data_IF_515549888836
#
_entry.id   IF_515549888836
#
_cell.length_a   1.000
_cell.length_b   1.000
_cell.length_c   1.000
_cell.angle_alpha   90.00
_cell.angle_beta   90.00
_cell.angle_gamma   90.00
#
_symmetry.space_group_name_H-M   'P 1'
#
loop_
_entity.id
_entity.type
_entity.pdbx_description
1 polymer ?
#
# COMPACT_ATOMS: atom_id res chain seq x y z
N UNK A 1 9.92 -18.27 2.54
CA UNK A 1 10.22 -17.79 3.77
C UNK A 1 10.42 -17.79 5.24
N UNK A 2 9.66 -18.47 5.55
CA UNK A 2 9.33 -19.39 6.49
C UNK A 2 10.43 -19.64 7.98
N UNK A 3 11.68 -19.75 6.98
CA UNK A 3 12.80 -20.04 7.77
C UNK A 3 13.42 -18.86 8.51
N UNK A 4 13.15 -17.33 7.75
CA UNK A 4 14.05 -16.71 8.11
C UNK A 4 12.88 -16.17 9.00
N UNK A 5 11.72 -16.18 9.15
CA UNK A 5 10.84 -15.02 9.59
C UNK A 5 11.02 -15.92 11.38
N UNK A 6 10.99 -17.26 10.85
CA UNK A 6 11.12 -18.16 12.75
C UNK A 6 12.11 -17.95 13.05
N UNK A 7 12.96 -17.45 12.14
CA UNK A 7 14.58 -17.23 13.14
C UNK A 7 14.58 -15.73 13.67
N UNK A 8 13.91 -15.03 13.00
CA UNK A 8 14.13 -13.64 13.59
C UNK A 8 12.90 -13.81 14.73
N UNK A 9 12.06 -14.16 14.78
CA UNK A 9 10.85 -14.13 15.73
C UNK A 9 11.41 -15.25 17.34
N UNK A 10 12.47 -15.69 17.09
CA UNK A 10 13.05 -16.76 17.82
C UNK A 10 14.21 -16.09 18.66
N UNK A 11 15.08 -15.30 17.61
CA UNK A 11 16.12 -14.21 18.07
C UNK A 11 16.10 -13.23 19.27
N UNK A 12 14.96 -12.55 19.01
CA UNK A 12 14.12 -11.59 19.34
C UNK A 12 12.63 -11.73 20.27
N UNK A 13 12.35 -12.95 21.17
CA UNK A 13 11.55 -13.65 21.57
C UNK A 13 10.13 -12.64 21.52
N UNK A 14 9.76 -12.81 19.59
CA UNK A 14 8.54 -12.52 19.19
C UNK A 14 7.01 -13.49 19.61
N UNK A 15 6.01 -12.38 19.68
CA UNK A 15 4.54 -12.85 19.30
C UNK A 15 4.51 -13.17 18.35
N UNK A 16 4.65 -14.60 17.65
CA UNK A 16 4.11 -14.67 16.26
C UNK A 16 2.59 -14.59 15.58
N UNK A 17 1.93 -14.61 16.71
CA UNK A 17 0.28 -14.20 16.83
C UNK A 17 -0.09 -12.72 16.42
N UNK A 18 1.17 -11.49 17.05
CA UNK A 18 1.30 -10.51 16.76
C UNK A 18 2.01 -9.91 15.48
N UNK A 19 2.65 -10.66 14.86
CA UNK A 19 3.49 -10.42 13.80
C UNK A 19 2.36 -10.01 12.58
N UNK A 20 2.65 -9.24 11.93
CA UNK A 20 2.10 -8.52 10.76
C UNK A 20 3.16 -8.38 9.62
N UNK A 21 3.35 -9.11 8.34
CA UNK A 21 3.97 -9.37 7.40
C UNK A 21 3.63 -8.87 6.11
N UNK A 22 4.61 -7.25 5.48
CA UNK A 22 4.00 -7.25 4.55
C UNK A 22 4.69 -7.98 3.12
N UNK A 23 4.66 -8.83 1.85
CA UNK A 23 5.13 -9.35 1.64
C UNK A 23 4.63 -9.83 -0.01
N UNK A 24 5.65 -10.47 -1.20
CA UNK A 24 5.11 -10.61 -2.10
C UNK A 24 4.74 -12.09 -2.76
N UNK A 25 4.54 -12.71 -1.80
CA UNK A 25 4.46 -14.20 -2.24
C UNK A 25 3.25 -14.62 -1.25
N UNK A 26 2.51 -15.59 -1.65
CA UNK A 26 1.46 -15.89 -0.69
C UNK A 26 1.60 -16.22 1.05
N UNK A 27 0.68 -15.79 1.85
CA UNK A 27 1.67 -16.18 3.21
C UNK A 27 1.26 -16.94 4.29
N UNK A 28 0.18 -17.74 3.65
CA UNK A 28 -0.24 -19.03 4.32
C UNK A 28 1.32 -19.62 5.06
N UNK A 29 2.52 -19.86 4.26
CA UNK A 29 3.47 -20.38 5.40
C UNK A 29 4.09 -19.28 6.34
N UNK A 30 3.55 -18.67 6.67
CA UNK A 30 3.62 -17.51 7.99
C UNK A 30 3.13 -18.11 9.35
N UNK A 31 1.68 -18.75 8.97
CA UNK A 31 1.24 -18.91 9.83
C UNK A 31 1.74 -19.32 11.81
N UNK A 32 1.39 -18.84 12.47
CA UNK A 32 -0.36 -17.59 12.65
C UNK A 32 0.11 -16.20 12.69
N UNK A 33 1.46 -15.81 11.62
CA UNK A 33 1.28 -14.46 11.56
C UNK A 33 0.74 -13.69 10.42
N UNK A 34 0.32 -12.73 10.18
CA UNK A 34 -0.80 -12.44 9.37
C UNK A 34 -0.26 -11.84 8.16
N UNK A 35 -0.22 -12.29 7.46
CA UNK A 35 0.53 -11.53 5.91
C UNK A 35 -0.49 -10.66 5.07
N UNK A 36 0.01 -9.31 4.71
CA UNK A 36 -0.70 -8.80 3.67
C UNK A 36 0.07 -8.73 2.49
N UNK A 37 -0.76 -8.44 1.33
CA UNK A 37 0.22 -7.88 -0.16
C UNK A 37 0.74 -7.44 -0.07
N UNK A 38 2.28 -7.17 -0.73
CA UNK A 38 2.82 -5.81 -0.70
C UNK A 38 2.30 -5.58 -2.24
N UNK A 39 1.76 -3.99 -2.09
CA UNK A 39 0.56 -3.63 -2.93
C UNK A 39 1.18 -2.90 -3.73
N UNK A 40 2.95 -2.65 -4.08
CA UNK A 40 3.86 -2.42 -5.50
C UNK A 40 3.93 -3.14 -6.05
N UNK A 41 3.85 -4.64 -5.73
CA UNK A 41 4.41 -5.98 -6.18
C UNK A 41 2.56 -6.22 -7.01
N UNK A 42 1.67 -6.14 -6.48
CA UNK A 42 0.26 -6.53 -6.85
C UNK A 42 -0.07 -5.45 -8.18
N UNK A 43 0.22 -3.75 -7.73
CA UNK A 43 0.34 -2.80 -9.09
C UNK A 43 1.19 -3.33 -10.17
N UNK A 44 2.30 -3.91 -9.67
CA UNK A 44 3.62 -5.00 -10.85
C UNK A 44 2.97 -5.49 -11.86
N UNK A 45 2.27 -6.44 -11.08
CA UNK A 45 1.73 -7.89 -11.37
C UNK A 45 0.29 -7.48 -12.55
N UNK A 46 -0.52 -6.28 -11.95
CA UNK A 46 -1.36 -5.47 -12.75
C UNK A 46 -0.96 -5.63 -14.41
N UNK A 47 -0.26 -4.65 -14.21
CA UNK A 47 0.82 -3.62 -15.55
C UNK A 47 0.79 -4.43 -16.26
N UNK A 48 1.88 -5.97 -16.02
CA UNK A 48 2.39 -7.02 -16.40
C UNK A 48 1.34 -8.16 -17.27
N UNK A 49 0.27 -8.35 -16.81
CA UNK A 49 -0.85 -8.79 -17.21
C UNK A 49 -1.36 -7.59 -17.86
N UNK A 50 -1.72 -6.35 -18.11
CA UNK A 50 -2.44 -5.79 -18.94
C UNK A 50 -1.86 -5.56 -20.06
N UNK A 51 -0.41 -5.13 -19.99
CA UNK A 51 1.08 -4.91 -21.53
C UNK A 51 1.22 -6.15 -21.90
N UNK A 52 0.94 -7.10 -21.33
CA UNK A 52 1.50 -8.65 -22.16
C UNK A 52 -0.13 -8.82 -22.84
N UNK A 53 -1.33 -8.54 -22.48
CA UNK A 53 -2.01 -9.08 -23.28
C UNK A 53 -3.25 -7.78 -24.47
N UNK A 54 -1.99 -6.71 -24.14
CA UNK A 54 -2.36 -5.54 -24.92
C UNK A 54 -1.87 -6.18 -27.13
N UNK A 55 -2.75 -6.08 -27.65
CA UNK A 55 -2.70 -6.14 -29.17
C UNK A 55 -1.10 -5.65 -29.27
N UNK A 56 -1.12 -4.41 -28.99
CA UNK A 56 0.57 -3.73 -29.06
C UNK A 56 1.32 -4.12 -28.60
N UNK A 57 2.51 -4.72 -29.36
CA UNK A 57 4.19 -5.16 -28.54
C UNK A 57 3.88 -4.17 -27.63
N UNK A 58 3.81 -3.91 -26.19
CA UNK A 58 4.06 -2.65 -25.36
C UNK A 58 5.69 -3.28 -25.04
N UNK A 59 5.53 -4.44 -24.12
CA UNK A 59 6.89 -5.13 -23.92
C UNK A 59 7.75 -4.94 -24.38
N UNK A 60 7.94 -5.73 -25.45
CA UNK A 60 9.09 -5.20 -26.72
C UNK A 60 9.25 -3.89 -26.66
N UNK A 61 8.68 -2.82 -26.54
CA UNK A 61 8.74 -1.54 -27.17
C UNK A 61 9.15 -0.68 -25.94
N UNK A 62 9.14 -1.34 -24.54
CA UNK A 62 9.68 -0.76 -23.58
C UNK A 62 11.08 -1.39 -23.61
N UNK A 63 11.29 -2.32 -24.02
CA UNK A 63 12.56 -3.12 -23.51
C UNK A 63 13.68 -2.49 -24.38
N UNK A 64 13.00 -1.85 -26.09
CA UNK A 64 13.70 -1.55 -26.65
C UNK A 64 13.85 -0.09 -26.70
N UNK A 65 13.14 0.49 -25.89
CA UNK A 65 13.13 2.05 -25.12
C UNK A 65 14.77 1.82 -23.79
N UNK A 66 14.75 0.96 -23.29
CA UNK A 66 15.72 0.58 -22.26
C UNK A 66 17.38 0.10 -23.27
N UNK A 67 17.19 -0.23 -24.38
CA UNK A 67 18.12 -1.12 -25.11
C UNK A 67 18.66 0.01 -25.52
N UNK A 68 17.52 1.09 -26.19
CA UNK A 68 18.80 2.28 -26.46
C UNK A 68 19.14 3.11 -25.78
N UNK A 69 18.59 3.40 -24.26
CA UNK A 69 19.27 4.17 -23.72
C UNK A 69 20.30 3.46 -23.27
N UNK A 70 20.55 2.32 -22.84
CA UNK A 70 22.00 1.53 -22.38
C UNK A 70 22.79 1.60 -23.47
N UNK A 71 22.37 1.81 -24.76
CA UNK A 71 23.36 1.75 -25.61
C UNK A 71 23.99 2.84 -25.84
N UNK A 72 23.30 4.13 -25.77
CA UNK A 72 23.99 5.72 -25.39
C UNK A 72 24.87 5.41 -24.79
N UNK A 73 24.27 5.46 -23.07
CA UNK A 73 25.04 4.94 -21.73
C UNK A 73 27.16 4.18 -22.31
N UNK A 74 26.45 3.04 -22.88
CA UNK A 74 27.70 2.23 -22.92
C UNK A 74 28.50 2.88 -24.48
N UNK A 75 27.87 3.58 -25.28
CA UNK A 75 28.72 4.11 -26.08
C UNK A 75 29.08 5.69 -25.60
N UNK A 76 29.09 6.38 -24.62
CA UNK A 76 29.74 7.41 -24.02
C UNK A 76 28.87 8.38 -24.61
N UNK A 77 27.85 8.44 -25.34
CA UNK A 77 26.94 9.56 -25.38
C UNK A 77 25.82 10.23 -24.98
N UNK A 78 26.13 11.29 -24.83
CA UNK A 78 25.31 12.16 -24.13
C UNK A 78 23.80 12.57 -24.12
N UNK A 79 23.05 11.97 -23.21
CA UNK A 79 21.81 11.86 -23.14
C UNK A 79 21.53 13.55 -23.05
N UNK A 80 19.66 13.94 -23.60
CA UNK A 80 19.41 15.25 -23.17
C UNK A 80 18.75 14.73 -21.76
N UNK A 81 19.08 13.74 -21.24
CA UNK A 81 17.88 13.81 -20.00
C UNK A 81 18.80 13.26 -18.88
N UNK A 82 18.89 13.44 -17.48
CA UNK A 82 19.70 12.44 -16.34
C UNK A 82 19.52 11.18 -17.01
N UNK A 83 20.09 9.69 -16.83
CA UNK A 83 20.55 8.74 -16.60
C UNK A 83 20.16 8.42 -15.62
N UNK A 84 19.02 7.58 -15.51
CA UNK A 84 18.46 6.86 -14.40
C UNK A 84 18.61 5.19 -14.67
N UNK A 85 18.93 4.35 -14.05
CA UNK A 85 19.07 3.10 -14.64
C UNK A 85 17.60 2.50 -13.87
N UNK A 86 16.88 2.46 -14.89
CA UNK A 86 15.66 1.38 -14.83
C UNK A 86 16.13 0.03 -14.24
N UNK A 87 15.52 0.14 -12.97
CA UNK A 87 16.40 -1.28 -13.05
C UNK A 87 14.93 -2.19 -13.49
N UNK A 88 14.75 -3.79 -12.94
CA UNK A 88 13.69 -4.52 -13.61
C UNK A 88 12.29 -3.90 -13.10
N UNK A 89 11.93 -2.94 -13.04
CA UNK A 89 10.72 -2.36 -12.37
C UNK A 89 10.13 -1.51 -13.05
N UNK A 90 9.00 -1.50 -13.32
CA UNK A 90 7.84 -0.46 -14.40
C UNK A 90 7.65 0.86 -13.90
N UNK A 91 7.99 1.12 -12.67
CA UNK A 91 8.06 2.37 -11.88
C UNK A 91 9.37 2.82 -11.73
N UNK A 92 10.59 1.88 -12.41
CA UNK A 92 11.72 2.84 -12.42
C UNK A 92 11.92 3.26 -13.79
N UNK A 93 11.07 2.33 -14.76
CA UNK A 93 10.64 2.41 -16.23
C UNK A 93 9.64 4.09 -16.60
N UNK A 94 8.88 4.64 -15.64
CA UNK A 94 8.11 5.38 -16.11
C UNK A 94 8.79 6.70 -15.98
N UNK A 95 9.60 7.16 -15.53
CA UNK A 95 10.38 8.39 -15.31
C UNK A 95 11.18 8.05 -16.55
N UNK A 96 12.17 7.56 -16.89
CA UNK A 96 12.48 6.98 -18.34
C UNK A 96 11.73 7.06 -19.26
N UNK A 97 10.51 6.82 -19.88
CA UNK A 97 9.48 6.75 -20.98
C UNK A 97 8.94 8.59 -21.14
N UNK A 98 8.89 8.92 -19.87
CA UNK A 98 8.42 10.46 -20.09
C UNK A 98 9.73 11.37 -20.56
N UNK A 99 10.71 11.03 -19.72
CA UNK A 99 12.27 12.08 -20.22
C UNK A 99 12.35 11.45 -21.80
N UNK A 100 12.22 9.99 -22.04
CA UNK A 100 12.10 9.93 -23.32
C UNK A 100 11.28 10.45 -24.70
N UNK A 101 10.11 10.68 -23.96
CA UNK A 101 8.73 11.17 -25.25
C UNK A 101 9.26 12.34 -24.97
N UNK A 102 9.38 13.10 -23.88
CA UNK A 102 9.97 14.52 -24.08
C UNK A 102 10.90 15.28 -24.84
N UNK A 103 11.72 14.09 -24.93
CA UNK A 103 12.98 14.43 -25.77
C UNK A 103 13.26 13.77 -26.99
N UNK A 104 12.12 12.90 -27.43
CA UNK A 104 11.57 11.90 -28.26
C UNK A 104 12.61 12.77 -30.00
N UNK A 105 12.13 13.65 -30.34
CA UNK A 105 12.51 14.46 -31.59
C UNK A 105 14.95 14.69 -31.38
N UNK A 106 15.46 15.19 -30.02
CA UNK A 106 16.45 15.38 -29.87
C UNK A 106 16.96 13.60 -30.03
N UNK A 107 16.44 12.90 -29.30
CA UNK A 107 16.84 11.87 -29.80
C UNK A 107 16.94 11.33 -31.31
N UNK A 108 16.34 11.46 -31.71
CA UNK A 108 15.74 11.07 -33.46
C UNK A 108 16.84 11.76 -34.22
N UNK A 109 17.71 13.25 -33.64
CA UNK A 109 18.13 13.47 -34.44
C UNK A 109 19.97 13.19 -33.89
N UNK A 110 19.88 13.08 -32.55
CA UNK A 110 21.38 11.93 -32.13
C UNK A 110 21.63 10.89 -33.08
N UNK A 111 20.67 10.02 -33.13
CA UNK A 111 21.08 8.37 -33.43
C UNK A 111 20.99 8.89 -35.06
N UNK A 112 20.69 9.93 -35.76
CA UNK A 112 21.03 10.10 -37.30
C UNK A 112 21.97 10.84 -37.63
N UNK A 113 22.62 11.83 -36.87
CA UNK A 113 24.13 11.96 -36.51
C UNK A 113 24.56 11.38 -36.34
N UNK A 114 25.29 10.61 -35.03
CA UNK A 114 26.09 10.61 -34.34
C UNK A 114 25.70 9.13 -34.13
N UNK A 115 25.03 8.00 -34.17
CA UNK A 115 24.49 7.01 -34.10
C UNK A 115 23.92 5.82 -34.70
N UNK A 116 23.97 5.77 -36.08
CA UNK A 116 23.21 5.43 -36.88
C UNK A 116 22.91 3.60 -36.97
N UNK A 117 23.90 3.00 -36.07
CA UNK A 117 23.58 1.52 -35.86
C UNK A 117 22.28 1.56 -34.77
N UNK A 118 21.65 2.60 -34.13
CA UNK A 118 20.32 1.97 -33.66
C UNK A 118 18.86 2.89 -34.91
N UNK A 119 19.24 2.96 -35.61
CA UNK A 119 18.19 3.82 -36.19
C UNK A 119 16.78 2.86 -37.06
N UNK A 120 17.52 1.61 -37.06
CA UNK A 120 16.17 0.70 -37.55
C UNK A 120 15.71 0.38 -36.24
N UNK A 121 16.24 0.45 -34.75
CA UNK A 121 15.52 0.13 -33.69
C UNK A 121 14.47 0.97 -33.43
N UNK A 122 15.22 2.48 -33.24
CA UNK A 122 14.20 3.65 -33.14
C UNK A 122 13.09 3.93 -34.50
N UNK A 123 13.27 3.22 -35.32
CA UNK A 123 11.87 3.87 -36.39
C UNK A 123 11.13 2.48 -36.17
N UNK A 124 11.04 1.46 -35.32
CA UNK A 124 10.10 0.41 -35.26
C UNK A 124 9.30 0.73 -33.66
N UNK A 125 10.31 1.68 -32.86
CA UNK A 125 9.07 2.39 -31.84
C UNK A 125 7.71 3.41 -32.68
N UNK A 126 6.71 3.70 -32.02
CA UNK A 126 5.68 4.29 -32.59
C UNK A 126 5.37 5.35 -31.39
N UNK A 127 6.32 6.95 -32.29
CA UNK A 127 5.76 7.56 -30.95
C UNK A 127 4.34 8.02 -30.14
N UNK A 128 3.05 7.40 -31.08
CA UNK A 128 2.24 7.76 -30.47
C UNK A 128 1.74 6.91 -29.37
N UNK A 129 1.96 5.47 -29.62
CA UNK A 129 2.00 4.12 -28.50
C UNK A 129 2.73 4.74 -27.06
N UNK A 130 4.19 5.28 -27.55
CA UNK A 130 4.73 5.35 -26.41
C UNK A 130 4.17 6.91 -25.47
N UNK A 131 3.59 7.54 -26.27
CA UNK A 131 3.19 8.90 -25.46
C UNK A 131 1.55 8.11 -24.69
N UNK A 132 0.89 7.19 -25.36
CA UNK A 132 -0.37 6.45 -24.72
C UNK A 132 0.14 5.96 -23.35
N UNK A 133 1.25 5.00 -23.61
CA UNK A 133 1.61 4.28 -22.54
C UNK A 133 2.17 4.91 -21.56
N UNK A 134 2.85 6.42 -21.96
CA UNK A 134 2.93 7.60 -20.43
C UNK A 134 2.01 7.57 -19.76
N UNK A 135 1.00 7.89 -20.46
CA UNK A 135 -0.29 8.62 -19.78
C UNK A 135 -0.94 7.51 -19.28
N UNK A 136 -0.99 6.47 -19.52
CA UNK A 136 -1.35 5.17 -19.20
C UNK A 136 -0.88 4.64 -17.75
N UNK A 137 0.35 4.89 -17.30
CA UNK A 137 1.33 4.74 -16.43
C UNK A 137 1.72 5.76 -15.48
N UNK A 138 1.22 6.93 -15.55
CA UNK A 138 1.02 8.16 -14.59
C UNK A 138 0.62 7.52 -13.19
N UNK A 139 -0.89 7.04 -13.67
CA UNK A 139 -1.90 6.67 -12.14
C UNK A 139 -1.78 5.73 -11.04
N UNK A 140 -0.82 4.96 -11.85
CA UNK A 140 -0.30 3.67 -11.35
C UNK A 140 1.51 4.08 -10.75
N UNK A 141 1.97 5.15 -11.41
CA UNK A 141 3.17 5.77 -10.58
C UNK A 141 3.01 6.69 -9.37
N UNK A 142 1.94 7.54 -9.52
CA UNK A 142 1.17 8.21 -8.65
C UNK A 142 0.70 7.51 -7.53
N UNK A 143 0.10 6.38 -7.86
CA UNK A 143 -0.60 5.72 -6.94
C UNK A 143 0.81 5.19 -5.70
N UNK A 144 1.75 4.28 -6.53
CA UNK A 144 2.90 4.04 -5.71
C UNK A 144 3.82 5.13 -5.10
N UNK A 145 3.76 6.04 -5.62
CA UNK A 145 4.68 7.54 -5.16
C UNK A 145 3.72 7.70 -3.87
N UNK A 146 2.13 7.97 -3.87
CA UNK A 146 1.71 8.30 -2.44
C UNK A 146 1.92 7.27 -1.60
N UNK A 147 1.71 6.11 -1.72
CA UNK A 147 2.11 4.90 -0.84
C UNK A 147 3.63 4.46 -0.39
N UNK A 148 4.90 5.09 -1.28
CA UNK A 148 6.33 5.13 -1.05
C UNK A 148 6.57 6.53 0.01
N UNK A 149 6.16 7.38 0.00
CA UNK A 149 6.63 8.68 0.14
C UNK A 149 6.53 9.00 1.74
N UNK A 150 5.19 8.63 2.74
CA UNK A 150 5.15 8.91 4.26
C UNK A 150 4.79 7.46 4.62
N UNK A 151 4.91 7.26 5.85
CA UNK A 151 4.80 6.30 6.67
C UNK A 151 3.78 6.59 7.81
N UNK A 152 2.92 6.55 8.84
CA UNK A 152 2.37 5.09 7.71
C UNK A 152 1.43 5.24 7.09
N UNK A 153 1.43 4.48 6.00
CA UNK A 153 0.73 4.41 4.72
C UNK A 153 -0.39 3.27 4.49
N UNK A 154 -0.52 2.86 5.13
CA UNK A 154 -1.87 1.46 5.36
C UNK A 154 -3.15 1.75 5.16
N UNK A 155 -3.50 2.82 5.37
CA UNK A 155 -4.20 3.64 5.63
C UNK A 155 -4.88 4.57 4.34
N UNK A 156 -3.83 4.51 3.24
CA UNK A 156 -4.00 4.94 1.75
C UNK A 156 -3.83 3.75 1.20
N UNK A 157 -3.70 2.56 1.32
CA UNK A 157 -4.27 2.00 0.04
C UNK A 157 -5.16 1.58 -0.28
N UNK A 158 -6.68 2.11 0.65
CA UNK A 158 -7.73 1.46 -0.24
C UNK A 158 -8.59 2.58 -0.70
N UNK A 159 -8.46 3.89 -0.34
CA UNK A 159 -8.68 4.87 -1.17
C UNK A 159 -7.56 5.35 -2.55
N UNK A 160 -6.24 4.83 -2.51
CA UNK A 160 -5.44 4.98 -3.85
C UNK A 160 -5.94 3.93 -4.67
N UNK A 161 -6.41 2.56 -4.05
CA UNK A 161 -7.06 1.83 -5.14
C UNK A 161 -8.34 1.89 -5.85
N UNK A 162 -8.93 2.51 -5.28
CA UNK A 162 -10.25 3.17 -5.38
C UNK A 162 -9.98 4.36 -6.49
N UNK A 163 -9.31 5.15 -6.24
CA UNK A 163 -8.58 6.74 -6.92
C UNK A 163 -8.12 5.85 -8.62
N UNK A 164 -7.11 4.76 -8.43
CA UNK A 164 -6.75 4.12 -9.51
C UNK A 164 -7.87 3.52 -10.33
N UNK A 165 -8.90 2.93 -9.53
CA UNK A 165 -9.66 2.31 -10.17
C UNK A 165 -10.51 3.47 -11.14
N UNK A 166 -10.63 4.48 -10.68
CA UNK A 166 -11.58 5.61 -10.80
C UNK A 166 -11.20 6.02 -12.41
N UNK A 167 -9.60 6.05 -12.15
CA UNK A 167 -8.48 7.16 -13.27
C UNK A 167 -8.66 5.86 -14.55
N UNK A 168 -8.43 4.73 -14.36
CA UNK A 168 -8.50 3.55 -15.00
C UNK A 168 -10.12 3.63 -16.03
N UNK A 169 -11.24 4.04 -15.47
CA UNK A 169 -12.57 3.69 -15.95
C UNK A 169 -12.61 4.23 -17.28
N UNK A 170 -12.93 3.44 -18.52
CA UNK A 170 -13.01 4.16 -19.80
C UNK A 170 -14.34 4.85 -19.76
N UNK A 171 -13.90 5.96 -20.05
CA UNK A 171 -14.00 7.56 -20.77
C UNK A 171 -14.93 7.19 -21.93
N UNK A 172 -16.35 7.70 -22.30
CA UNK A 172 -16.93 8.00 -23.54
C UNK A 172 -16.00 9.11 -24.46
N UNK A 173 -15.47 9.74 -23.66
CA UNK A 173 -14.41 11.16 -23.87
C UNK A 173 -13.33 10.66 -25.03
N UNK A 174 -12.25 9.50 -24.43
CA UNK A 174 -11.28 9.13 -24.88
C UNK A 174 -11.18 8.72 -26.31
N UNK A 175 -10.51 9.80 -26.51
CA UNK A 175 -9.91 9.93 -28.21
C UNK A 175 -9.19 8.86 -28.33
N UNK A 176 -7.97 9.05 -27.43
CA UNK A 176 -6.85 7.72 -27.76
C UNK A 176 -7.03 6.45 -27.68
N UNK A 177 -7.01 5.25 -28.97
CA UNK A 177 -7.27 4.26 -28.84
C UNK A 177 -6.80 3.03 -28.20
N UNK A 178 -5.23 3.38 -28.15
CA UNK A 178 -4.50 2.20 -27.34
C UNK A 178 -4.55 2.73 -25.35
N UNK A 179 -5.38 3.94 -25.13
CA UNK A 179 -4.92 4.18 -24.05
C UNK A 179 -6.05 3.92 -23.43
N UNK A 180 -7.27 3.65 -24.23
CA UNK A 180 -8.28 3.18 -24.19
C UNK A 180 -8.43 1.52 -23.93
N UNK A 181 -8.04 0.73 -24.58
CA UNK A 181 -7.67 -0.51 -24.45
C UNK A 181 -7.06 -0.73 -23.50
N UNK A 182 -5.64 -0.33 -23.01
CA UNK A 182 -5.13 0.00 -21.49
C UNK A 182 -6.12 -0.28 -20.78
N UNK A 183 -6.72 1.18 -20.23
CA UNK A 183 -7.61 1.52 -19.21
C UNK A 183 -8.73 0.40 -18.93
N UNK A 184 -9.48 0.17 -19.96
CA UNK A 184 -10.23 -0.98 -20.06
C UNK A 184 -9.52 -2.40 -19.59
N UNK A 185 -8.92 -2.71 -19.92
CA UNK A 185 -8.00 -4.03 -19.14
C UNK A 185 -7.25 -3.34 -17.71
N UNK A 186 -7.46 -2.75 -17.58
CA UNK A 186 -6.71 -2.05 -16.46
C UNK A 186 -7.69 -2.20 -15.32
N UNK A 187 -9.17 -1.52 -15.55
CA UNK A 187 -10.23 -1.52 -14.84
C UNK A 187 -11.04 -2.99 -14.43
N UNK A 188 -10.87 -3.60 -15.82
CA UNK A 188 -11.40 -5.06 -15.37
C UNK A 188 -10.47 -6.02 -14.27
N UNK A 189 -9.53 -6.24 -14.52
CA UNK A 189 -8.16 -6.67 -13.59
C UNK A 189 -7.98 -6.27 -12.24
N UNK A 190 -8.27 -4.00 -12.18
CA UNK A 190 -8.24 -3.81 -10.86
C UNK A 190 -9.25 -4.09 -9.96
N UNK A 191 -10.96 -4.68 -10.42
CA UNK A 191 -11.97 -4.89 -10.08
C UNK A 191 -11.69 -6.63 -9.43
N UNK A 192 -11.10 -7.29 -10.59
CA UNK A 192 -10.67 -8.75 -10.32
C UNK A 192 -10.15 -9.10 -9.08
N UNK A 193 -8.84 -8.31 -8.85
CA UNK A 193 -7.44 -8.48 -8.03
C UNK A 193 -7.93 -7.81 -6.66
N UNK A 194 -9.26 -7.10 -6.59
CA UNK A 194 -9.52 -5.96 -5.48
C UNK A 194 -9.89 -7.35 -4.09
N UNK A 195 -10.52 -8.53 -4.34
CA UNK A 195 -10.72 -9.34 -3.61
C UNK A 195 -10.10 -10.12 -3.06
N UNK A 196 -8.58 -10.43 -3.53
CA UNK A 196 -7.23 -10.57 -2.80
C UNK A 196 -6.08 -10.09 -2.37
N UNK A 197 -6.15 -8.98 -2.77
CA UNK A 197 -5.38 -7.59 -2.39
C UNK A 197 -6.12 -6.57 -1.10
N UNK A 198 -7.01 -6.72 -1.43
CA UNK A 198 -7.59 -5.24 -0.34
C UNK A 198 -8.64 -6.34 0.92
N UNK A 199 -7.63 -6.65 1.33
CA UNK A 199 -8.20 -7.33 3.20
C UNK A 199 -9.30 -5.93 4.00
N UNK A 200 -9.94 -7.21 5.25
CA UNK A 200 -10.62 -6.29 5.91
C UNK A 200 -9.71 -5.59 7.07
N UNK A 201 -8.26 -5.66 6.88
CA UNK A 201 -7.51 -4.97 7.68
C UNK A 201 -7.35 -3.22 7.22
N UNK A 202 -6.92 -3.61 5.56
CA UNK A 202 -6.95 -2.30 5.23
C UNK A 202 -8.45 -1.07 4.97
N UNK A 203 -9.52 -2.00 4.94
CA UNK A 203 -10.78 -1.25 5.53
C UNK A 203 -10.86 -0.83 6.85
N UNK A 204 -10.40 -0.98 7.66
CA UNK A 204 -10.11 -1.27 9.47
C UNK A 204 -9.08 0.05 9.45
N UNK A 205 -8.14 -0.34 8.10
CA UNK A 205 -6.92 1.19 8.16
C UNK A 205 -7.62 2.63 7.34
N UNK A 206 -8.38 2.61 6.37
CA UNK A 206 -9.39 3.27 6.30
C UNK A 206 -10.03 3.92 6.87
N UNK A 207 -10.83 3.40 7.57
CA UNK A 207 -12.00 4.04 8.87
C UNK A 207 -11.12 4.29 9.90
N UNK A 208 -9.82 3.96 10.33
CA UNK A 208 -9.13 4.60 11.54
C UNK A 208 -8.67 5.84 10.91
N UNK A 209 -8.70 6.29 9.66
CA UNK A 209 -8.05 7.93 9.47
C UNK A 209 -9.68 8.67 9.44
N UNK A 210 -9.47 9.43 10.55
CA UNK A 210 -10.30 10.52 10.43
C UNK A 210 -11.00 11.53 9.97
N UNK A 211 -10.26 11.73 8.63
CA UNK A 211 -10.58 12.49 7.75
C UNK A 211 -11.38 11.87 6.38
N UNK A 212 -11.41 10.17 6.69
CA UNK A 212 -12.53 9.77 5.20
C UNK A 212 -13.56 9.40 6.45
N UNK A 213 -13.96 9.76 7.26
CA UNK A 213 -15.57 9.07 7.90
C UNK A 213 -16.20 9.53 7.33
N UNK A 214 -16.04 10.85 6.41
CA UNK A 214 -17.49 11.37 5.97
C UNK A 214 -17.81 10.76 4.63
N UNK A 215 -16.80 10.39 4.31
CA UNK A 215 -16.77 10.11 2.64
C UNK A 215 -16.53 8.69 2.69
N UNK A 216 -16.36 7.32 3.84
CA UNK A 216 -16.09 6.40 3.47
C UNK A 216 -17.25 5.18 2.83
N UNK A 217 -18.43 5.83 2.53
CA UNK A 217 -19.47 5.11 1.40
C UNK A 217 -18.85 5.50 0.14
N UNK A 218 -18.08 6.49 -0.66
CA UNK A 218 -17.18 6.26 -1.55
C UNK A 218 -16.46 5.20 -1.72
N UNK A 219 -15.58 4.64 -0.88
CA UNK A 219 -14.34 3.65 -0.95
C UNK A 219 -15.09 1.97 -0.23
N UNK A 220 -16.34 2.30 0.46
CA UNK A 220 -16.44 0.72 1.20
C UNK A 220 -17.80 1.16 0.80
N UNK A 221 -18.53 -0.18 0.34
CA UNK A 221 -19.98 -0.20 0.61
C UNK A 221 -20.05 -0.41 2.18
N UNK A 222 -21.84 -0.68 1.90
CA UNK A 222 -22.68 -0.92 3.62
C UNK A 222 -22.13 -2.06 3.85
N UNK A 223 -22.17 -3.26 3.41
CA UNK A 223 -21.81 -4.26 3.71
C UNK A 223 -20.15 -4.68 4.28
N UNK A 224 -19.06 -4.32 3.01
CA UNK A 224 -17.79 -3.88 3.53
C UNK A 224 -17.52 -2.86 5.06
N UNK A 225 -18.08 -2.18 4.96
CA UNK A 225 -17.90 -1.52 6.39
C UNK A 225 -18.69 -1.52 7.64
N UNK A 226 -19.84 -2.44 7.76
CA UNK A 226 -20.64 -3.10 8.53
C UNK A 226 -19.40 -4.28 9.22
N UNK A 227 -18.98 -5.08 7.96
CA UNK A 227 -18.13 -5.89 8.50
C UNK A 227 -16.53 -5.74 9.13
N UNK A 228 -16.28 -4.55 8.63
CA UNK A 228 -14.59 -3.98 9.14
C UNK A 228 -14.98 -3.82 10.77
N UNK A 229 -16.62 -2.82 10.76
CA UNK A 229 -16.64 -2.13 12.29
C UNK A 229 -17.03 -3.66 13.26
N UNK A 230 -17.49 -4.42 12.94
CA UNK A 230 -17.48 -5.49 13.56
C UNK A 230 -16.25 -6.47 13.70
N UNK A 231 -15.74 -6.56 12.92
CA UNK A 231 -14.07 -6.55 13.66
C UNK A 231 -13.64 -5.99 13.88
N UNK A 232 -13.39 -4.67 14.18
CA UNK A 232 -13.02 -3.56 14.88
C UNK A 232 -13.16 -4.06 16.12
N UNK A 233 -14.46 -4.21 16.55
CA UNK A 233 -15.30 -4.23 17.76
C UNK A 233 -14.67 -5.52 18.81
N UNK A 234 -14.49 -6.37 17.67
CA UNK A 234 -13.91 -7.78 18.26
C UNK A 234 -12.64 -7.48 18.45
N UNK A 235 -11.83 -6.86 17.58
CA UNK A 235 -10.37 -6.72 18.11
C UNK A 235 -10.26 -5.82 19.39
N UNK A 236 -11.04 -4.94 19.61
CA UNK A 236 -11.12 -4.34 20.56
C UNK A 236 -11.47 -4.84 22.16
N UNK A 237 -12.16 -5.77 21.79
CA UNK A 237 -13.05 -6.84 22.61
C UNK A 237 -14.35 -5.54 23.48
N UNK A 238 -14.94 -5.09 22.70
CA UNK A 238 -16.20 -4.20 22.69
C UNK A 238 -17.28 -5.55 22.70
N UNK A 239 -17.95 -5.67 23.49
CA UNK A 239 -19.25 -6.61 23.59
C UNK A 239 -20.32 -6.25 22.75
N UNK A 240 -20.30 -6.72 21.53
CA UNK A 240 -21.81 -6.70 20.73
C UNK A 240 -22.60 -7.23 21.72
N UNK A 241 -23.98 -6.25 22.08
CA UNK A 241 -24.84 -6.47 23.21
C UNK A 241 -25.76 -8.05 22.49
N UNK A 242 -25.48 -8.88 21.95
CA UNK A 242 -26.20 -10.47 21.18
C UNK A 242 -26.14 -11.35 22.20
N UNK A 243 -24.96 -11.65 23.00
CA UNK A 243 -24.69 -12.55 23.99
C UNK A 243 -25.51 -12.73 25.27
N UNK A 244 -26.49 -12.91 25.14
CA UNK A 244 -27.23 -12.93 26.57
C UNK A 244 -26.17 -13.40 28.09
N UNK A 245 -25.53 -12.82 28.44
CA UNK A 245 -24.66 -12.98 29.99
C UNK A 245 -25.57 -14.52 30.65
N UNK A 246 -24.37 -15.46 30.16
CA UNK A 246 -24.43 -16.82 30.32
C UNK A 246 -25.46 -16.82 32.18
N UNK A 247 -26.16 -17.39 32.12
CA UNK A 247 -27.10 -17.30 33.08
C UNK A 247 -26.65 -18.18 34.04
N UNK A 248 -25.46 -19.44 34.17
CA UNK A 248 -24.76 -20.16 34.61
C UNK A 248 -23.60 -20.47 35.35
N UNK A 249 -24.11 -20.50 36.52
CA UNK A 249 -23.07 -20.75 37.81
C UNK A 249 -23.20 -20.10 38.73
N UNK A 250 -23.96 -19.03 39.07
CA UNK A 250 -24.04 -19.50 41.10
C UNK A 250 -24.63 -18.87 41.85
N UNK A 251 -24.85 -19.36 43.43
CA UNK A 251 -26.00 -19.49 44.17
C UNK A 251 -26.53 -18.22 44.48
N UNK A 252 -27.77 -18.45 44.24
CA UNK A 252 -28.77 -17.26 44.26
C UNK A 252 -28.31 -16.42 45.93
N UNK A 253 -27.85 -15.53 46.48
CA UNK A 253 -28.18 -15.10 47.99
C UNK A 253 -26.81 -13.90 48.35
N UNK A 254 -25.73 -13.86 47.67
CA UNK A 254 -24.91 -12.65 48.02
C UNK A 254 -25.07 -11.48 48.31
N UNK A 255 -25.07 -10.59 49.14
CA UNK A 255 -25.28 -9.13 49.03
C UNK A 255 -24.11 -8.81 48.50
N UNK A 256 -23.18 -8.91 48.16
CA UNK A 256 -22.17 -8.83 47.64
C UNK A 256 -22.50 -8.73 46.26
N UNK A 257 -23.30 -9.37 45.97
CA UNK A 257 -23.65 -9.48 44.04
C UNK A 257 -24.54 -8.31 43.71
N UNK A 258 -25.70 -8.44 44.87
CA UNK A 258 -26.66 -7.02 44.62
C UNK A 258 -26.13 -5.58 44.84
N UNK A 259 -25.12 -5.25 45.95
CA UNK A 259 -24.33 -4.36 45.65
C UNK A 259 -23.52 -4.26 44.78
N UNK A 260 -23.15 -5.01 43.84
CA UNK A 260 -22.18 -5.37 42.73
C UNK A 260 -23.05 -5.04 41.20
N UNK A 261 -23.94 -5.31 41.53
CA UNK A 261 -25.04 -5.47 40.44
C UNK A 261 -25.66 -3.81 40.48
N UNK A 262 -25.69 -3.27 41.63
CA UNK A 262 -26.20 -2.30 41.87
C UNK A 262 -25.38 -1.25 41.62
N UNK A 263 -24.12 -1.17 41.50
CA UNK A 263 -23.24 -0.28 41.76
C UNK A 263 -23.08 -0.16 40.21
N UNK A 264 -22.84 -1.81 39.45
CA UNK A 264 -22.72 -1.43 38.19
C UNK A 264 -24.08 -0.70 36.89
N UNK A 265 -25.29 -1.06 38.03
CA UNK A 265 -26.75 -0.51 37.36
C UNK A 265 -26.21 1.40 37.96
N UNK A 266 -25.14 2.06 38.26
CA UNK A 266 -25.35 3.11 38.77
C UNK A 266 -23.97 3.91 37.93
N UNK A 267 -23.46 3.11 36.92
CA UNK A 267 -22.36 3.17 36.08
C UNK A 267 -23.26 3.16 35.07
N UNK A 268 -23.34 4.42 34.12
CA UNK A 268 -24.00 4.71 32.84
C UNK A 268 -23.48 3.38 32.13
N UNK A 269 -24.29 2.11 32.01
CA UNK A 269 -24.11 1.25 30.94
C UNK A 269 -24.42 2.25 30.09
N UNK A 270 -23.63 2.37 29.25
CA UNK A 270 -24.00 3.68 27.78
C UNK A 270 -24.75 3.25 26.68
N UNK A 271 -25.62 3.53 26.88
CA UNK A 271 -27.34 2.81 26.12
C UNK A 271 -26.80 3.75 24.44
N UNK A 272 -26.11 2.79 23.87
CA UNK A 272 -25.86 3.37 22.59
C UNK A 272 -24.69 3.00 22.05
N UNK A 273 -23.44 3.65 22.27
CA UNK A 273 -22.44 3.54 21.42
C UNK A 273 -21.49 3.65 22.19
N UNK A 274 -20.52 2.54 21.32
CA UNK A 274 -19.33 1.85 22.02
C UNK A 274 -18.39 2.85 21.18
N UNK A 275 -16.81 3.12 21.67
CA UNK A 275 -16.23 3.82 21.09
C UNK A 275 -15.63 4.07 19.82
N UNK A 276 -15.79 3.15 18.65
CA UNK A 276 -16.35 3.03 17.35
C UNK A 276 -17.02 4.08 16.81
N UNK A 277 -18.71 3.69 17.29
CA UNK A 277 -19.71 4.49 16.90
C UNK A 277 -19.32 5.75 17.18
N UNK A 278 -18.83 6.70 18.79
CA UNK A 278 -18.57 7.51 18.58
C UNK A 278 -17.45 8.24 18.37
N UNK A 279 -16.61 7.53 17.68
CA UNK A 279 -15.25 8.19 16.80
C UNK A 279 -15.77 8.34 15.39
N UNK A 280 -17.19 7.63 14.83
CA UNK A 280 -17.55 7.67 13.69
C UNK A 280 -18.20 8.67 13.26
N UNK A 281 -19.09 9.17 14.42
CA UNK A 281 -19.98 10.12 14.34
C UNK A 281 -19.29 11.84 14.85
N UNK A 282 -18.13 11.26 15.19
CA UNK A 282 -17.33 13.00 16.00
C UNK A 282 -17.06 13.47 14.35
N UNK A 283 -16.79 14.47 14.57
CA UNK A 283 -16.22 15.89 14.00
C UNK A 283 -15.02 16.31 14.22
N UNK A 284 -13.92 15.94 13.47
CA UNK A 284 -12.88 16.15 13.51
C UNK A 284 -12.37 17.60 12.93
N UNK A 285 -11.45 18.69 13.41
CA UNK A 285 -11.06 20.16 12.81
C UNK A 285 -9.80 19.05 12.04
N UNK A 286 -9.43 20.19 10.70
CA UNK A 286 -8.31 19.49 9.62
C UNK A 286 -6.85 19.68 10.56
N UNK A 287 -6.85 20.16 11.07
CA UNK A 287 -5.81 20.93 11.85
C UNK A 287 -5.07 19.34 12.54
N UNK A 288 -5.95 18.87 13.70
CA UNK A 288 -6.11 17.68 14.29
C UNK A 288 -5.82 16.25 13.37
N UNK A 289 -6.20 16.40 12.18
CA UNK A 289 -6.52 14.97 11.38
C UNK A 289 -5.33 15.29 10.55
N UNK A 290 -4.47 16.48 10.57
CA UNK A 290 -3.67 16.39 9.49
C UNK A 290 -2.69 15.00 9.29
N UNK A 291 -2.06 14.84 10.46
CA UNK A 291 -1.42 13.41 10.93
C UNK A 291 -2.22 11.97 11.65
N UNK A 292 -2.32 11.07 11.44
CA UNK A 292 -3.11 10.28 11.67
C UNK A 292 -2.31 9.85 12.93
N UNK A 293 -0.97 9.37 12.95
CA UNK A 293 -0.12 9.15 14.23
C UNK A 293 -0.68 10.18 15.41
N UNK A 294 -0.01 11.21 15.33
CA UNK A 294 -0.42 12.35 15.72
C UNK A 294 -2.04 12.16 16.29
N UNK A 295 -2.53 12.25 15.66
CA UNK A 295 -4.21 12.01 16.37
C UNK A 295 -4.80 10.95 16.87
N UNK A 296 -4.34 9.74 16.46
CA UNK A 296 -4.26 8.64 17.62
C UNK A 296 -3.30 8.32 18.84
N UNK A 297 -2.09 9.27 18.65
CA UNK A 297 -1.31 9.69 19.88
C UNK A 297 -1.84 10.23 21.12
N UNK A 298 -2.51 11.81 20.31
CA UNK A 298 -3.07 12.81 21.35
C UNK A 298 -5.02 12.59 21.24
N UNK A 299 -5.56 13.25 20.71
CA UNK A 299 -7.38 13.01 20.65
C UNK A 299 -7.85 11.39 21.01
N UNK A 300 -6.85 10.71 19.90
CA UNK A 300 -7.46 9.28 19.88
C UNK A 300 -7.15 8.51 21.08
N UNK A 301 -6.41 8.50 21.74
CA UNK A 301 -5.78 8.33 22.88
C UNK A 301 -6.54 8.83 24.26
N UNK A 302 -6.89 9.98 24.51
CA UNK A 302 -7.72 10.32 25.42
C UNK A 302 -9.02 10.34 25.18
N UNK A 303 -9.33 9.74 24.08
CA UNK A 303 -10.81 9.53 23.72
C UNK A 303 -11.67 8.52 23.24
N UNK A 304 -10.75 7.54 22.99
CA UNK A 304 -11.02 6.40 22.28
C UNK A 304 -9.79 5.39 22.62
N UNK A 305 -9.25 4.85 24.10
CA UNK A 305 -8.19 4.30 24.14
C UNK A 305 -7.84 2.55 23.83
N UNK A 306 -9.03 2.14 23.74
CA UNK A 306 -8.86 1.09 22.67
C UNK A 306 -9.11 0.81 21.41
N UNK A 307 -10.19 1.68 20.42
CA UNK A 307 -9.33 2.07 19.34
C UNK A 307 -7.96 2.46 18.83
N UNK A 308 -7.50 3.81 20.07
CA UNK A 308 -5.79 4.19 19.45
C UNK A 308 -5.01 2.79 19.72
N UNK A 309 -5.30 2.14 20.33
CA UNK A 309 -4.30 0.77 20.67
C UNK A 309 -4.58 0.20 19.10
N UNK A 310 -5.50 -0.32 18.72
CA UNK A 310 -5.52 -1.08 17.80
C UNK A 310 -5.60 -0.21 16.48
N UNK A 311 -5.67 0.99 16.68
CA UNK A 311 -5.02 2.07 15.34
C UNK A 311 -3.75 2.03 15.55
N UNK A 312 -2.84 2.08 16.14
CA UNK A 312 -1.04 1.91 16.71
C UNK A 312 -0.64 0.32 15.73
N UNK A 313 -1.79 -0.24 16.00
CA UNK A 313 -1.17 -1.38 15.73
C UNK A 313 -1.43 -1.70 13.88
N UNK A 314 -2.37 -1.52 13.81
CA UNK A 314 -3.07 -1.29 12.33
C UNK A 314 -2.42 -0.51 11.32
N UNK A 315 -2.28 0.82 11.43
CA UNK A 315 -1.45 1.57 10.84
C UNK A 315 -0.05 1.48 10.63
N UNK A 316 0.76 1.14 11.91
CA UNK A 316 2.13 0.36 11.74
C UNK A 316 2.16 -0.14 10.25
N UNK A 317 1.30 -1.31 9.94
CA UNK A 317 1.69 -2.40 8.73
C UNK A 317 1.72 -1.11 7.64
N UNK A 318 3.27 -1.42 7.11
CA UNK A 318 3.60 -1.17 5.77
C UNK A 318 2.90 -1.81 4.52
N UNK A 319 2.64 -0.28 3.82
CA UNK A 319 1.78 -1.10 2.72
C UNK A 319 2.27 -1.48 1.55
N UNK A 320 4.02 -1.39 1.36
CA UNK A 320 5.22 -1.58 0.71
C UNK A 320 6.09 -2.57 1.26
N UNK A 321 6.55 -3.77 0.82
CA UNK A 321 7.24 -4.51 1.68
C UNK A 321 8.84 -3.58 1.54
N UNK A 322 9.70 -3.38 2.71
CA UNK A 322 10.48 -2.36 2.61
C UNK A 322 11.80 -3.27 1.87
N UNK A 323 12.47 -2.47 1.15
CA UNK A 323 13.27 -3.25 0.16
C UNK A 323 14.51 -2.28 0.86
N UNK A 324 15.34 -3.31 1.19
CA UNK A 324 17.18 -2.74 1.80
C UNK A 324 17.72 -3.24 0.83
N UNK A 325 18.11 -2.12 -0.10
CA UNK A 325 19.33 -2.19 -1.21
C UNK A 325 20.60 -2.47 -0.20
N UNK A 326 21.68 -3.25 -1.41
CA UNK A 326 23.40 -4.01 -0.77
C UNK A 326 23.53 -3.78 -2.43
N UNK A 327 24.43 -3.05 -2.00
CA UNK A 327 25.89 -2.99 -3.14
C UNK A 327 27.08 -4.06 -3.09
N UNK A 328 26.70 -5.26 -3.27
CA UNK A 328 27.49 -6.42 -2.94
C UNK A 328 29.39 -5.66 -3.58
N UNK A 329 29.47 -5.00 -4.50
CA UNK A 329 30.87 -4.63 -4.41
C UNK A 329 31.15 -3.69 -3.10
N UNK A 330 30.39 -2.85 -1.95
CA UNK A 330 30.88 -2.53 -1.25
C UNK A 330 30.97 -3.22 -0.10
N UNK A 331 30.41 -4.22 0.08
CA UNK A 331 30.21 -5.43 0.89
C UNK A 331 31.34 -6.93 1.52
N UNK A 332 32.08 -6.34 2.35
CA UNK A 332 33.17 -7.46 2.47
C UNK A 332 33.06 -7.83 3.91
N UNK A 333 31.52 -8.09 4.05
CA UNK A 333 30.80 -7.93 5.27
C UNK A 333 29.69 -9.38 5.44
N UNK A 334 30.41 -10.16 6.29
CA UNK A 334 29.72 -11.29 6.87
C UNK A 334 28.25 -10.99 6.89
N UNK A 335 27.44 -11.96 6.66
CA UNK A 335 25.82 -12.03 6.77
C UNK A 335 25.59 -12.13 8.22
N UNK A 336 26.06 -12.11 9.41
CA UNK A 336 25.78 -11.66 10.87
C UNK A 336 26.25 -10.01 11.01
N UNK A 337 27.13 -9.88 10.26
CA UNK A 337 27.70 -8.58 10.90
C UNK A 337 27.05 -7.44 10.03
N UNK A 338 26.15 -8.07 8.81
CA UNK A 338 25.36 -7.24 8.42
C UNK A 338 24.20 -7.17 8.97
N UNK A 339 23.44 -7.88 9.44
CA UNK A 339 22.55 -8.02 10.38
C UNK A 339 22.57 -7.09 11.26
N UNK A 340 23.52 -7.16 11.74
CA UNK A 340 23.60 -6.07 13.78
C UNK A 340 24.02 -4.80 12.78
N UNK A 341 24.54 -4.39 11.68
CA UNK A 341 24.94 -3.27 10.79
C UNK A 341 23.42 -2.74 10.79
N UNK A 342 22.97 -3.30 10.21
CA UNK A 342 21.55 -2.72 9.77
C UNK A 342 20.11 -2.66 10.93
N UNK A 343 20.38 -3.32 11.81
CA UNK A 343 19.55 -2.95 13.32
C UNK A 343 20.24 -1.57 14.05
N UNK A 344 21.74 -1.59 13.59
CA UNK A 344 22.09 -0.24 14.45
C UNK A 344 21.86 0.56 13.67
N UNK A 345 21.86 0.74 12.75
CA UNK A 345 21.49 1.62 11.56
C UNK A 345 19.90 2.13 11.43
N UNK A 346 18.96 1.00 12.01
CA UNK A 346 17.54 1.52 12.59
C UNK A 346 17.00 2.29 13.49
N UNK A 347 18.08 1.62 14.43
CA UNK A 347 18.06 2.31 15.64
C UNK A 347 18.49 4.14 15.87
N UNK A 348 19.55 3.92 15.07
CA UNK A 348 20.26 5.17 15.16
C UNK A 348 19.46 6.27 14.33
N UNK A 349 18.72 5.75 13.02
CA UNK A 349 18.20 6.20 12.33
C UNK A 349 16.53 6.95 12.89
N UNK A 350 15.91 6.14 13.95
CA UNK A 350 14.69 6.10 14.77
C UNK A 350 14.89 7.09 15.83
N UNK A 351 16.07 7.32 17.00
CA UNK A 351 16.52 8.57 17.38
C UNK A 351 16.88 9.74 17.03
N UNK A 352 17.42 9.65 15.66
CA UNK A 352 17.53 11.15 15.05
C UNK A 352 15.86 11.74 14.41
N UNK A 353 15.03 11.26 14.59
CA UNK A 353 13.34 11.76 14.64
C UNK A 353 12.90 11.69 15.58
N UNK A 354 13.05 11.27 17.45
CA UNK A 354 12.88 12.42 18.21
C UNK A 354 13.48 13.99 18.30
#
# INVERSE_FOLDING_TARGET
MAEIVNTVVNNYDLDKNLLRITCSCGGEEFAPAKSFPDIKEKLREVLHAVLSSCPVPLLPSIALVEQIVKTFLESDVRLPFPSRSSGDDIFGFYPLLRDFNFHFHNIKDIIQSDFQGLQVSFASLNAEHLRELEEFLGPFQETFESLAQEQPNFHKVLPEWYALMHECHPSSEETLPLLRELKLKASELLVREQTSTITVEHRIAAILNPRHNRKLNLICTDHERSHACERIRALCGIRTQREPLSRDSSVEGEPHRKRRLFLNSLEDDPIGDDELECYLRSQYPAQQTKDVVSFWSTVGQAQFPSLASLARRILSVPALAPKTTFEERHASVQPEQLHTFLMLRSMFDTEREE
#
